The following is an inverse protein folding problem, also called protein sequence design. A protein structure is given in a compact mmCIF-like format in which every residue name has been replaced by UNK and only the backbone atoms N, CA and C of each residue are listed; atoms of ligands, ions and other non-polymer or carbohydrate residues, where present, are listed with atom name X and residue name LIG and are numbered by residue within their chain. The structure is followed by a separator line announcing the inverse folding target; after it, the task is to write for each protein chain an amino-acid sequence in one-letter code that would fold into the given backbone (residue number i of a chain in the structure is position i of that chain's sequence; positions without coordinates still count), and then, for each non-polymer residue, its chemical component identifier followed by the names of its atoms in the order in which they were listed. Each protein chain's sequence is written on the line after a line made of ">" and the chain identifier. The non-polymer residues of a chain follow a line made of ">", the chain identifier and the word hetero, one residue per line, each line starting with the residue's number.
data_IF_526076177307
#
_entry.id   IF_526076177307
#
_cell.length_a   1.000
_cell.length_b   1.000
_cell.length_c   1.000
_cell.angle_alpha   90.00
_cell.angle_beta   90.00
_cell.angle_gamma   90.00
#
_symmetry.space_group_name_H-M   'P 1'
#
loop_
_entity.id
_entity.type
_entity.pdbx_description
1 polymer ?
#
# COMPACT_ATOMS: atom_id res chain seq x y z
N UNK A 1 26.19 39.28 24.81
CA UNK A 1 25.20 37.89 24.98
C UNK A 1 24.45 37.56 24.73
N UNK A 2 24.09 37.50 23.16
CA UNK A 2 23.22 37.49 22.42
C UNK A 2 22.41 36.50 21.83
N UNK A 3 21.13 35.85 22.25
CA UNK A 3 20.91 34.33 22.32
C UNK A 3 20.02 34.17 20.73
N UNK A 4 20.36 32.95 20.25
CA UNK A 4 20.42 32.53 18.88
C UNK A 4 18.97 32.25 18.67
N UNK A 5 17.93 33.21 17.39
CA UNK A 5 17.07 32.80 17.14
C UNK A 5 16.65 31.71 16.62
N UNK A 6 15.74 30.53 17.33
CA UNK A 6 15.36 29.37 16.59
C UNK A 6 14.62 29.24 15.54
N UNK A 7 14.92 29.18 14.36
CA UNK A 7 14.16 28.65 13.26
C UNK A 7 13.55 27.64 13.54
N UNK A 8 12.33 27.85 13.12
CA UNK A 8 10.58 27.37 13.21
C UNK A 8 11.18 26.38 12.09
N UNK A 9 11.53 25.02 12.20
CA UNK A 9 11.43 24.03 10.86
C UNK A 9 9.61 23.79 10.72
N UNK A 10 9.48 24.20 8.87
CA UNK A 10 8.13 24.14 8.99
C UNK A 10 7.41 22.18 8.87
N UNK A 11 7.00 21.85 9.52
CA UNK A 11 6.45 20.41 9.63
C UNK A 11 6.87 20.06 7.64
N UNK A 12 6.33 18.97 7.75
CA UNK A 12 6.53 18.15 6.25
C UNK A 12 5.06 18.41 5.49
N UNK A 13 4.29 19.37 4.88
CA UNK A 13 3.14 19.50 4.08
C UNK A 13 3.11 18.56 3.61
N UNK A 14 1.80 17.14 3.97
CA UNK A 14 1.50 16.15 3.47
C UNK A 14 0.79 16.43 2.73
N UNK A 15 1.19 16.16 1.19
CA UNK A 15 0.48 16.38 -0.28
C UNK A 15 -0.38 15.33 0.04
N UNK A 16 -1.52 15.52 -0.36
CA UNK A 16 -2.89 15.12 0.13
C UNK A 16 -3.38 13.80 -0.67
N UNK A 17 -2.26 13.95 -1.94
CA UNK A 17 -2.37 12.41 -3.22
C UNK A 17 -1.28 11.36 -2.44
N UNK A 18 -0.54 11.39 -1.80
CA UNK A 18 0.30 10.28 -0.87
C UNK A 18 -0.17 9.40 -0.29
N UNK A 19 -0.80 9.97 0.93
CA UNK A 19 -1.54 8.91 1.78
C UNK A 19 -2.04 8.19 1.19
N UNK A 20 -2.99 8.39 0.27
CA UNK A 20 -3.94 7.26 -0.17
C UNK A 20 -3.32 5.93 -0.67
N UNK A 21 -2.11 6.58 -1.44
CA UNK A 21 -1.47 5.08 -2.02
C UNK A 21 -1.03 4.12 -1.45
N UNK A 22 -0.35 4.76 -0.07
CA UNK A 22 0.43 3.98 0.72
C UNK A 22 -0.56 3.46 1.70
N UNK A 23 -1.31 3.97 1.98
CA UNK A 23 -1.80 3.20 2.95
C UNK A 23 -2.87 1.81 1.98
N UNK A 24 -2.78 1.66 0.67
CA UNK A 24 -3.26 1.24 -0.19
C UNK A 24 -2.29 -0.10 -0.12
N UNK A 25 -0.84 0.15 -0.38
CA UNK A 25 0.11 -0.42 0.04
C UNK A 25 0.51 -1.50 1.04
N UNK A 26 0.14 -0.56 2.17
CA UNK A 26 0.18 -1.03 3.50
C UNK A 26 -1.09 -1.97 3.97
N UNK A 27 -2.42 -2.33 3.44
CA UNK A 27 -2.80 -3.07 3.63
C UNK A 27 -2.65 -4.40 2.65
N UNK A 28 -2.00 -4.45 2.08
CA UNK A 28 -1.70 -5.27 0.71
C UNK A 28 -0.80 -5.92 1.61
N UNK A 29 0.27 -5.39 2.07
CA UNK A 29 1.52 -6.02 2.93
C UNK A 29 0.83 -6.26 3.89
N UNK A 30 -0.08 -6.09 4.62
CA UNK A 30 -1.00 -6.35 6.36
C UNK A 30 -1.26 -7.91 5.57
N UNK A 31 -2.48 -8.18 4.67
CA UNK A 31 -3.17 -9.03 3.99
C UNK A 31 -1.94 -10.30 3.81
N UNK A 32 -0.81 -9.83 3.01
CA UNK A 32 0.25 -11.06 2.89
C UNK A 32 1.02 -11.56 4.35
N UNK A 33 1.01 -10.51 5.26
CA UNK A 33 1.12 -11.27 6.41
C UNK A 33 0.76 -12.05 7.27
N UNK A 34 -0.67 -11.64 7.49
CA UNK A 34 -1.81 -12.37 7.73
C UNK A 34 -2.20 -14.10 7.02
N UNK A 35 -1.46 -14.34 5.63
CA UNK A 35 -2.15 -15.10 4.91
C UNK A 35 -0.23 -15.90 5.35
N UNK A 36 0.49 -15.64 5.00
CA UNK A 36 1.73 -16.45 5.68
C UNK A 36 1.70 -16.60 7.28
N UNK A 37 1.09 -16.24 8.07
CA UNK A 37 0.92 -16.62 9.30
C UNK A 37 -0.42 -17.68 9.60
N UNK A 38 -1.01 -17.97 8.27
CA UNK A 38 -2.10 -19.27 7.82
C UNK A 38 -3.25 -18.50 8.34
N UNK A 39 -3.71 -17.41 8.62
CA UNK A 39 -5.25 -16.65 9.41
C UNK A 39 -6.44 -16.78 8.03
N UNK A 40 -7.34 -17.52 8.87
CA UNK A 40 -8.59 -17.59 8.01
C UNK A 40 -9.11 -16.20 7.62
N UNK A 41 -9.45 -16.68 6.39
CA UNK A 41 -9.82 -15.63 5.48
C UNK A 41 -9.07 -14.07 4.78
N UNK A 42 -7.72 -14.54 5.28
CA UNK A 42 -6.73 -13.83 4.91
C UNK A 42 -6.66 -13.88 3.50
N UNK A 43 -6.48 -14.62 2.73
CA UNK A 43 -6.75 -15.41 1.14
C UNK A 43 -7.97 -13.79 0.53
N UNK A 44 -9.01 -14.16 1.09
CA UNK A 44 -10.23 -13.25 0.51
C UNK A 44 -9.54 -11.39 0.73
N UNK A 45 -9.14 -11.55 1.89
CA UNK A 45 -8.27 -9.98 2.42
C UNK A 45 -7.61 -9.11 1.35
N UNK A 46 -6.31 -10.29 0.51
CA UNK A 46 -5.59 -10.26 0.10
C UNK A 46 -6.22 -10.30 -1.44
N UNK A 47 -7.24 -11.09 -1.84
CA UNK A 47 -7.42 -10.62 -2.98
C UNK A 47 -8.10 -9.23 -2.92
N UNK A 48 -9.17 -8.56 -2.16
CA UNK A 48 -10.27 -7.70 -2.05
C UNK A 48 -8.56 -6.28 -2.00
N UNK A 49 -7.80 -6.31 -0.89
CA UNK A 49 -6.90 -5.20 -1.16
C UNK A 49 -6.34 -5.38 -2.51
N UNK A 50 -5.96 -5.87 -3.40
CA UNK A 50 -5.32 -6.18 -4.53
C UNK A 50 -6.29 -5.46 -5.58
N UNK A 51 -7.32 -5.87 -5.23
CA UNK A 51 -8.55 -5.38 -5.99
C UNK A 51 -9.17 -3.63 -6.51
N UNK A 52 -8.82 -3.13 -4.68
CA UNK A 52 -8.79 -1.63 -4.50
C UNK A 52 -7.32 -0.77 -4.68
N UNK A 53 -6.53 -1.77 -4.88
CA UNK A 53 -5.36 -1.33 -5.22
C UNK A 53 -5.28 -0.70 -7.12
N UNK A 54 -6.05 -1.33 -7.80
CA UNK A 54 -6.04 -1.83 -9.41
C UNK A 54 -7.24 -0.45 -9.44
N UNK A 55 -8.33 -0.62 -8.93
CA UNK A 55 -9.57 0.40 -9.01
C UNK A 55 -9.10 1.86 -8.67
N UNK A 56 -8.27 2.31 -7.86
CA UNK A 56 -7.74 3.60 -7.47
C UNK A 56 -6.48 3.67 -8.22
N UNK A 57 -5.56 2.82 -8.64
CA UNK A 57 -4.50 2.91 -9.74
C UNK A 57 -5.01 3.18 -11.00
N UNK A 58 -6.25 2.97 -11.20
CA UNK A 58 -7.23 2.98 -12.68
C UNK A 58 -8.11 4.33 -13.25
N UNK A 59 -7.87 5.04 -11.53
CA UNK A 59 -8.66 6.24 -11.31
C UNK A 59 -7.99 7.48 -11.37
N UNK A 60 -6.84 7.40 -11.47
CA UNK A 60 -6.09 8.61 -11.48
C UNK A 60 -4.65 8.74 -12.59
N UNK A 61 -4.70 10.10 -13.31
CA UNK A 61 -3.85 10.24 -13.96
C UNK A 61 -2.27 10.25 -14.09
N UNK A 62 -1.63 10.32 -12.27
CA UNK A 62 -0.91 10.12 -12.26
C UNK A 62 -0.03 8.78 -11.47
N UNK A 63 -0.26 7.80 -11.49
CA UNK A 63 -0.49 6.92 -10.55
C UNK A 63 0.19 5.85 -11.35
N UNK A 64 1.21 6.29 -12.33
CA UNK A 64 2.11 5.75 -12.82
C UNK A 64 3.43 4.82 -12.06
N UNK A 65 3.35 5.19 -11.08
CA UNK A 65 4.29 4.03 -10.11
C UNK A 65 3.59 3.20 -9.41
N UNK A 66 2.41 3.73 -8.79
CA UNK A 66 1.48 2.52 -7.84
C UNK A 66 1.02 1.41 -8.93
N UNK A 67 0.93 1.84 -10.57
CA UNK A 67 0.36 1.04 -11.40
C UNK A 67 1.62 -0.14 -11.51
N UNK A 68 2.97 0.28 -11.90
CA UNK A 68 4.00 -0.05 -11.89
C UNK A 68 4.70 -1.15 -10.31
N UNK A 69 4.46 -0.77 -9.06
CA UNK A 69 4.21 -1.23 -8.29
C UNK A 69 3.23 -2.83 -8.10
N UNK A 70 2.09 -2.68 -8.49
CA UNK A 70 0.99 -3.42 -8.92
C UNK A 70 1.24 -4.24 -9.36
N UNK A 71 1.97 -3.97 -10.74
CA UNK A 71 1.92 -5.29 -11.79
C UNK A 71 3.24 -6.25 -11.19
N UNK A 72 4.04 -5.68 -10.62
CA UNK A 72 5.04 -6.36 -9.13
C UNK A 72 4.48 -7.20 -8.65
N UNK A 73 3.67 -6.76 -7.81
CA UNK A 73 3.13 -7.22 -6.50
C UNK A 73 2.08 -8.54 -6.58
N UNK A 74 1.45 -8.21 -8.01
CA UNK A 74 0.11 -8.77 -7.97
C UNK A 74 0.60 -10.67 -8.50
N UNK A 75 1.20 -11.19 -9.51
CA UNK A 75 1.33 -11.91 -9.41
C UNK A 75 2.01 -13.34 -8.18
N UNK A 76 2.74 -12.25 -6.96
CA UNK A 76 3.31 -12.96 -5.82
C UNK A 76 1.82 -13.10 -4.85
N UNK A 77 1.41 -12.13 -5.06
CA UNK A 77 0.03 -12.07 -3.99
C UNK A 77 -0.99 -13.15 -4.86
N UNK A 78 -1.02 -13.71 -5.75
CA UNK A 78 -1.61 -14.22 -6.43
C UNK A 78 -1.26 -15.60 -6.28
N UNK A 79 -0.32 -15.97 -6.49
CA UNK A 79 0.59 -17.30 -5.81
C UNK A 79 0.76 -17.70 -4.62
N UNK A 80 0.45 -16.63 -3.75
CA UNK A 80 0.11 -17.06 -2.49
C UNK A 80 -1.19 -17.25 -2.32
N UNK A 81 -2.60 -16.75 -2.27
CA UNK A 81 -4.02 -16.73 -2.25
C UNK A 81 -3.37 -18.07 -2.82
N UNK A 82 -3.19 -18.66 -4.35
CA UNK A 82 -3.81 -20.26 -4.92
C UNK A 82 -2.63 -21.40 -3.79
N UNK A 83 -2.15 -20.99 -3.66
CA UNK A 83 -1.00 -21.34 -2.51
C UNK A 83 -2.17 -22.08 -1.03
N UNK A 84 -2.94 -20.80 -0.70
CA UNK A 84 -3.64 -21.13 0.31
C UNK A 84 -5.04 -21.61 0.24
N UNK A 85 -5.46 -22.04 -0.80
CA UNK A 85 -6.67 -22.61 -1.24
C UNK A 85 -6.48 -24.10 -1.54
N UNK A 86 -5.58 -24.32 -2.22
CA UNK A 86 -5.11 -25.79 -1.92
C UNK A 86 -4.61 -26.85 -0.80
#
# INVERSE_FOLDING_TARGET
>A
MSRPMTTRTPAPTSEPGGNHSDRLKDEVYRQMFRLEANRPGADLGLALALLRAWLASSSAPHTRESNQWLKKICPICIAMIESSIR
#
